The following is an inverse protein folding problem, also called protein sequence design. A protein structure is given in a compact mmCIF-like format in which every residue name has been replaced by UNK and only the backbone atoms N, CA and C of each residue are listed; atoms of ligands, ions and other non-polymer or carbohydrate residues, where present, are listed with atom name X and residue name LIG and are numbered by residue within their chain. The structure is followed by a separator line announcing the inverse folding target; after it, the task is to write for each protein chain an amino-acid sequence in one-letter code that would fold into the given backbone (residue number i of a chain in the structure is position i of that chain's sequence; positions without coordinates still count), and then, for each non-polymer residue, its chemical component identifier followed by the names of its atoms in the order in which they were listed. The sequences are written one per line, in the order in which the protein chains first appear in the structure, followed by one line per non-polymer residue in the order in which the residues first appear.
data_IF_994509991973
#
_entry.id   IF_994509991973
#
_cell.length_a   1.000
_cell.length_b   1.000
_cell.length_c   1.000
_cell.angle_alpha   90.00
_cell.angle_beta   90.00
_cell.angle_gamma   90.00
#
_symmetry.space_group_name_H-M   'P 1'
#
loop_
_entity.id
_entity.type
_entity.pdbx_description
1 polymer ?
#
# COMPACT_ATOMS: atom_id res chain seq x y z
N UNK A 1 0.69 -19.50 6.53
CA UNK A 1 -0.21 -20.45 5.55
C UNK A 1 0.68 -21.16 4.65
N UNK A 2 0.93 -22.08 4.60
CA UNK A 2 0.94 -23.31 3.72
C UNK A 2 0.97 -22.80 2.45
N UNK A 3 1.56 -22.94 1.41
CA UNK A 3 1.98 -22.29 -0.17
C UNK A 3 0.86 -22.33 -0.88
N UNK A 4 -0.12 -24.05 -0.65
CA UNK A 4 -1.04 -24.60 -1.00
C UNK A 4 -2.45 -23.76 -0.75
N UNK A 5 -2.60 -23.81 0.46
CA UNK A 5 -3.14 -22.59 1.35
C UNK A 5 -3.41 -21.60 0.53
N UNK A 6 -2.07 -20.50 0.36
CA UNK A 6 -1.98 -19.48 -0.31
C UNK A 6 -2.43 -19.09 -1.39
N UNK A 7 -2.07 -20.13 -2.09
CA UNK A 7 -2.53 -20.35 -3.65
C UNK A 7 -3.70 -20.40 -4.05
N UNK A 8 -4.70 -21.37 -2.99
CA UNK A 8 -5.99 -21.26 -2.99
C UNK A 8 -6.80 -20.23 -2.77
N UNK A 9 -6.84 -19.33 -1.54
CA UNK A 9 -7.32 -18.56 -1.48
C UNK A 9 -7.08 -17.17 -2.07
N UNK A 10 -5.89 -16.99 -2.66
CA UNK A 10 -5.44 -16.03 -3.40
C UNK A 10 -5.94 -15.98 -5.43
N UNK A 11 -5.74 -17.48 -5.68
CA UNK A 11 -6.19 -17.92 -6.83
C UNK A 11 -7.90 -17.58 -7.15
N UNK A 12 -8.52 -17.81 -5.70
CA UNK A 12 -9.93 -16.78 -5.75
C UNK A 12 -10.12 -15.34 -5.63
N UNK A 13 -9.66 -15.17 -4.69
CA UNK A 13 -9.73 -13.97 -4.82
C UNK A 13 -9.43 -13.14 -6.02
N UNK A 14 -8.57 -13.57 -6.81
CA UNK A 14 -8.08 -12.70 -8.09
C UNK A 14 -9.18 -13.08 -9.25
N UNK A 15 -9.82 -14.05 -9.09
CA UNK A 15 -11.02 -14.52 -10.04
C UNK A 15 -12.08 -13.38 -9.76
N UNK A 16 -12.67 -13.46 -8.63
CA UNK A 16 -13.76 -12.19 -7.69
C UNK A 16 -13.26 -11.31 -8.64
N UNK A 17 -12.34 -10.10 -7.97
CA UNK A 17 -11.46 -9.19 -8.44
C UNK A 17 -11.22 -9.04 -9.97
N UNK A 18 -10.45 -9.66 -11.10
CA UNK A 18 -10.93 -9.45 -12.36
C UNK A 18 -12.46 -9.68 -13.45
N UNK A 19 -13.02 -10.65 -12.30
CA UNK A 19 -14.36 -10.31 -13.37
C UNK A 19 -14.98 -9.03 -12.47
N UNK A 20 -14.74 -8.38 -11.45
CA UNK A 20 -15.59 -6.84 -11.47
C UNK A 20 -14.72 -5.53 -12.03
N UNK A 21 -13.64 -5.99 -12.15
CA UNK A 21 -12.36 -5.09 -13.21
C UNK A 21 -13.06 -5.17 -14.55
N UNK A 22 -13.16 -6.06 -15.15
CA UNK A 22 -13.89 -6.63 -16.35
C UNK A 22 -15.27 -5.91 -16.90
N UNK A 23 -15.92 -6.45 -15.79
CA UNK A 23 -17.64 -5.52 -15.77
C UNK A 23 -17.29 -4.13 -15.19
N UNK A 24 -16.71 -3.74 -14.89
CA UNK A 24 -16.20 -2.16 -14.74
C UNK A 24 -15.96 -1.33 -16.10
N UNK A 25 -15.14 -2.20 -16.76
CA UNK A 25 -14.28 -1.82 -17.97
C UNK A 25 -15.33 -1.84 -18.90
N UNK A 26 -16.24 -3.10 -19.42
CA UNK A 26 -17.55 -3.45 -20.13
C UNK A 26 -18.48 -2.49 -20.15
N UNK A 27 -18.90 -1.57 -18.55
CA UNK A 27 -20.01 -0.68 -18.52
C UNK A 27 -19.66 0.24 -18.43
N UNK A 28 -18.65 0.92 -19.22
CA UNK A 28 -18.30 2.22 -18.82
C UNK A 28 -18.24 2.49 -17.37
N UNK A 29 -18.27 2.09 -16.14
CA UNK A 29 -18.09 2.09 -15.02
C UNK A 29 -17.72 3.44 -14.51
N UNK A 30 -16.35 4.12 -15.51
CA UNK A 30 -16.02 4.89 -14.73
C UNK A 30 -16.95 6.29 -15.11
N UNK A 31 -18.05 6.27 -16.15
CA UNK A 31 -18.65 7.06 -15.92
C UNK A 31 -19.91 7.58 -14.73
N UNK A 32 -19.96 6.64 -13.71
CA UNK A 32 -20.72 6.02 -12.80
C UNK A 32 -19.91 6.86 -11.22
N UNK A 33 -18.78 7.50 -11.44
CA UNK A 33 -18.47 8.14 -10.21
C UNK A 33 -18.75 9.39 -10.14
N UNK A 34 -18.95 10.12 -9.16
CA UNK A 34 -19.63 11.14 -8.34
C UNK A 34 -19.36 12.32 -9.46
N UNK A 35 -18.48 12.68 -8.96
CA UNK A 35 -17.60 14.11 -10.24
C UNK A 35 -16.66 13.73 -10.66
N UNK A 36 -15.91 14.42 -12.23
CA UNK A 36 -14.63 14.04 -12.20
C UNK A 36 -13.49 14.85 -11.43
N UNK A 37 -13.39 15.41 -10.51
CA UNK A 37 -12.89 15.76 -9.53
C UNK A 37 -11.82 15.01 -8.86
N UNK A 38 -13.45 13.85 -8.77
CA UNK A 38 -12.73 12.45 -7.94
C UNK A 38 -11.19 11.77 -8.49
N UNK A 39 -11.25 11.84 -9.23
CA UNK A 39 -10.34 11.42 -10.62
C UNK A 39 -8.69 12.21 -9.78
N UNK A 40 -8.65 13.08 -9.46
CA UNK A 40 -7.47 13.40 -9.04
C UNK A 40 -6.97 12.65 -7.44
N UNK A 41 -7.57 12.18 -6.43
CA UNK A 41 -7.29 11.35 -5.89
C UNK A 41 -7.16 9.82 -6.27
N UNK A 42 -7.35 9.40 -7.12
CA UNK A 42 -6.95 8.28 -7.83
C UNK A 42 -5.54 9.20 -8.60
N UNK A 43 -5.38 9.92 -9.19
CA UNK A 43 -3.84 10.41 -9.71
C UNK A 43 -3.00 9.72 -9.16
N UNK A 44 -3.33 10.52 -7.54
CA UNK A 44 -2.35 10.98 -6.44
C UNK A 44 -1.74 9.30 -6.24
N UNK A 45 -3.40 8.20 -5.61
CA UNK A 45 -3.27 7.61 -5.33
C UNK A 45 -1.87 6.44 -6.27
N UNK A 46 -2.51 6.38 -7.60
CA UNK A 46 -2.16 5.77 -8.53
C UNK A 46 0.11 6.69 -8.98
N UNK A 47 0.08 7.87 -8.47
CA UNK A 47 1.07 8.39 -8.71
C UNK A 47 2.33 8.29 -7.56
N UNK A 48 1.73 8.11 -6.64
CA UNK A 48 2.35 8.41 -5.56
C UNK A 48 2.36 6.76 -4.55
N UNK A 49 1.64 6.41 -4.55
CA UNK A 49 0.91 5.08 -3.44
C UNK A 49 1.34 3.69 -3.93
N UNK A 50 1.01 3.93 -5.17
CA UNK A 50 0.99 2.35 -5.80
C UNK A 50 2.69 1.74 -6.36
N UNK A 51 3.59 3.17 -6.92
CA UNK A 51 5.55 2.98 -6.64
C UNK A 51 5.91 2.50 -5.62
N UNK A 52 5.21 2.75 -4.27
CA UNK A 52 5.50 2.34 -3.29
C UNK A 52 5.67 0.41 -2.65
N UNK A 53 3.84 -0.01 -3.54
CA UNK A 53 3.95 -1.55 -3.03
C UNK A 53 5.50 -1.69 -4.05
N UNK A 54 5.49 -1.43 -5.13
CA UNK A 54 7.04 -2.08 -5.70
C UNK A 54 8.09 -1.64 -4.83
N UNK A 55 8.21 -0.96 -4.50
CA UNK A 55 9.57 -0.41 -3.24
C UNK A 55 9.47 -1.93 -2.25
N UNK A 56 8.79 -1.94 -1.84
CA UNK A 56 7.76 -2.55 -0.74
C UNK A 56 8.15 -4.16 -1.41
N UNK A 57 7.67 -4.64 -2.07
CA UNK A 57 8.12 -6.07 -3.03
C UNK A 57 9.73 -6.15 -2.82
N UNK A 58 10.77 -4.99 -3.13
CA UNK A 58 11.85 -5.13 -3.33
C UNK A 58 12.68 -5.24 -1.80
N UNK A 59 12.02 -4.51 -0.87
CA UNK A 59 12.49 -4.08 0.53
C UNK A 59 12.46 -5.96 1.24
N UNK A 60 10.69 -6.39 1.22
CA UNK A 60 10.64 -7.41 1.53
C UNK A 60 11.40 -8.78 0.91
N UNK A 61 11.62 -8.99 -0.33
CA UNK A 61 12.20 -9.89 -0.97
C UNK A 61 13.75 -9.71 -0.40
N UNK A 62 14.49 -8.43 -0.07
CA UNK A 62 15.88 -8.48 0.55
C UNK A 62 15.66 -9.46 1.42
N UNK A 63 14.50 -8.78 2.48
CA UNK A 63 14.52 -9.14 3.96
C UNK A 63 14.11 -10.45 4.12
N UNK A 64 13.52 -11.37 3.37
CA UNK A 64 13.06 -12.21 3.05
C UNK A 64 14.68 -13.31 2.86
N UNK A 65 15.56 -12.58 2.42
CA UNK A 65 16.97 -13.62 2.08
C UNK A 65 18.12 -12.68 3.09
N UNK A 66 17.84 -12.29 3.60
CA UNK A 66 18.75 -11.68 4.49
C UNK A 66 18.54 -12.05 5.89
N UNK A 67 17.33 -12.09 6.62
CA UNK A 67 16.99 -13.08 7.71
C UNK A 67 17.77 -14.28 8.21
N UNK A 68 18.02 -14.55 9.34
CA UNK A 68 18.42 -16.00 9.54
C UNK A 68 17.12 -16.86 9.93
N UNK A 69 16.35 -15.82 10.54
CA UNK A 69 15.30 -17.05 11.41
C UNK A 69 14.23 -17.00 9.85
N UNK A 70 13.87 -19.08 10.09
CA UNK A 70 13.24 -19.13 8.63
C UNK A 70 11.81 -18.78 8.70
N UNK A 71 11.17 -18.36 10.00
CA UNK A 71 9.75 -18.12 9.50
C UNK A 71 9.62 -16.35 9.56
N UNK A 72 10.94 -15.76 10.17
CA UNK A 72 10.88 -14.12 9.40
C UNK A 72 11.23 -14.26 7.97
N UNK A 73 11.69 -15.49 7.37
CA UNK A 73 12.31 -15.31 5.90
C UNK A 73 10.99 -15.39 5.05
N UNK A 74 10.32 -16.73 5.30
CA UNK A 74 9.17 -16.93 4.72
C UNK A 74 8.24 -16.00 5.30
N UNK A 75 7.99 -15.50 5.67
CA UNK A 75 6.52 -14.48 6.44
C UNK A 75 7.23 -12.72 5.38
N UNK A 76 8.86 -12.29 5.54
CA UNK A 76 8.73 -11.19 4.61
C UNK A 76 8.70 -11.81 3.14
N UNK A 77 8.89 -13.13 2.56
CA UNK A 77 8.60 -13.83 1.21
C UNK A 77 7.04 -13.85 0.71
N UNK A 78 6.52 -14.22 1.54
CA UNK A 78 4.87 -13.89 1.92
C UNK A 78 4.56 -12.63 1.71
N UNK A 79 5.03 -11.55 2.32
CA UNK A 79 4.69 -10.05 1.92
C UNK A 79 5.02 -9.88 0.84
N UNK A 80 6.37 -10.11 0.28
CA UNK A 80 6.78 -9.89 -1.02
C UNK A 80 6.09 -9.95 -2.19
N UNK A 81 5.25 -10.89 -2.32
CA UNK A 81 4.39 -11.38 -3.38
C UNK A 81 3.02 -10.64 -3.43
N UNK A 82 2.60 -10.81 -1.58
CA UNK A 82 1.49 -9.91 -1.70
C UNK A 82 1.61 -8.43 -2.27
N UNK A 83 2.30 -7.45 -2.30
CA UNK A 83 2.68 -6.05 -2.67
C UNK A 83 2.73 -6.50 -3.98
N UNK A 84 3.24 -7.36 -4.48
CA UNK A 84 3.39 -7.44 -6.01
C UNK A 84 1.64 -7.64 -6.92
N UNK A 85 1.50 -8.52 -6.00
CA UNK A 85 -0.04 -8.30 -6.22
C UNK A 85 -0.96 -6.73 -6.15
N UNK A 86 -0.39 -6.36 -5.17
CA UNK A 86 -0.65 -5.07 -4.73
C UNK A 86 -0.52 -4.26 -6.20
N UNK A 87 0.80 -4.24 -6.49
CA UNK A 87 1.13 -3.00 -7.46
C UNK A 87 0.36 -3.54 -8.77
N UNK A 88 0.18 -4.88 -9.23
CA UNK A 88 -0.55 -5.29 -10.25
C UNK A 88 -1.74 -5.17 -9.96
N UNK A 89 -2.21 -5.49 -9.54
CA UNK A 89 -4.32 -5.23 -9.27
C UNK A 89 -4.73 -3.69 -9.70
N UNK A 90 -4.00 -2.77 -8.90
CA UNK A 90 -3.73 -1.33 -8.64
C UNK A 90 -3.66 -0.80 -10.12
N UNK A 91 -2.49 -1.36 -10.88
CA UNK A 91 -2.24 -0.91 -12.40
C UNK A 91 -4.02 -1.28 -13.21
N UNK A 92 -3.83 -2.84 -13.09
CA UNK A 92 -5.79 -3.27 -13.56
C UNK A 92 -6.58 -2.71 -13.42
N UNK A 93 -6.89 -2.13 -12.19
CA UNK A 93 -8.05 -1.63 -11.65
C UNK A 93 -8.03 -0.09 -11.83
N UNK A 94 -6.92 0.51 -12.05
CA UNK A 94 -6.66 2.11 -12.87
C UNK A 94 -6.50 2.31 -14.20
N UNK A 95 -6.13 1.01 -14.90
CA UNK A 95 -5.79 1.19 -16.34
C UNK A 95 -7.16 1.40 -17.06
N UNK A 96 -8.32 1.41 -16.55
CA UNK A 96 -9.68 1.81 -17.49
C UNK A 96 -9.80 2.97 -17.04
N UNK A 97 -9.74 4.44 -16.37
CA UNK A 97 -9.62 5.38 -16.01
C UNK A 97 -7.73 6.12 -17.00
N UNK A 98 -6.95 5.53 -17.19
CA UNK A 98 -5.62 5.74 -18.03
C UNK A 98 -6.14 6.06 -19.20
N UNK A 99 -7.38 5.06 -20.32
CA UNK A 99 -7.87 4.99 -21.28
C UNK A 99 -8.51 6.25 -21.46
N UNK A 100 -9.26 6.81 -20.42
CA UNK A 100 -9.97 8.02 -21.00
C UNK A 100 -9.87 9.32 -20.36
N UNK A 101 -9.03 9.69 -19.06
CA UNK A 101 -8.57 10.62 -18.56
C UNK A 101 -7.01 11.06 -18.61
N UNK A 102 -7.18 12.22 -18.18
CA UNK A 102 -5.46 12.71 -18.01
C UNK A 102 -4.66 12.55 -16.90
N UNK A 103 -3.07 11.91 -17.05
CA UNK A 103 -2.98 11.92 -15.75
C UNK A 103 -2.46 10.72 -15.11
N UNK A 104 -2.94 9.39 -15.69
CA UNK A 104 -2.52 8.15 -15.41
C UNK A 104 -1.30 7.43 -16.09
N UNK A 105 -1.04 7.75 -17.39
CA UNK A 105 0.25 7.63 -18.29
C UNK A 105 1.57 8.28 -17.33
N UNK A 106 2.67 7.23 -17.66
CA UNK A 106 3.92 7.50 -17.53
C UNK A 106 4.66 7.32 -15.87
N UNK A 107 3.56 6.25 -14.90
CA UNK A 107 3.71 6.32 -13.72
C UNK A 107 5.12 6.43 -13.20
N UNK A 108 5.95 5.36 -13.20
CA UNK A 108 7.15 5.24 -12.95
C UNK A 108 8.20 6.83 -13.31
N UNK A 109 8.21 7.07 -14.65
CA UNK A 109 8.78 8.46 -15.11
C UNK A 109 8.34 9.31 -13.90
N UNK A 110 6.62 9.78 -13.44
CA UNK A 110 6.60 10.73 -12.86
C UNK A 110 6.72 10.64 -11.53
N UNK A 111 6.70 9.31 -10.45
CA UNK A 111 7.30 9.40 -9.71
C UNK A 111 8.59 9.20 -9.31
N UNK A 112 10.03 9.51 -10.29
CA UNK A 112 11.06 9.57 -10.49
C UNK A 112 11.53 11.11 -10.63
N UNK A 113 10.38 11.79 -10.62
CA UNK A 113 11.12 12.85 -11.04
C UNK A 113 10.24 14.30 -10.75
N UNK A 114 8.66 14.49 -10.47
CA UNK A 114 7.88 15.43 -10.56
C UNK A 114 7.79 15.53 -8.76
N UNK A 115 8.13 17.07 -8.69
CA UNK A 115 8.76 17.51 -7.09
C UNK A 115 8.60 16.86 -5.87
N UNK A 116 6.29 16.66 -5.77
CA UNK A 116 5.50 16.42 -5.22
C UNK A 116 5.71 14.59 -4.55
N UNK A 117 6.21 14.30 -5.89
CA UNK A 117 6.08 13.00 -5.57
C UNK A 117 7.62 12.02 -5.00
N UNK A 118 8.57 13.05 -4.80
CA UNK A 118 10.04 12.96 -4.10
C UNK A 118 9.13 12.81 -2.70
N UNK A 119 8.35 13.28 -2.38
CA UNK A 119 7.99 12.67 -0.94
C UNK A 119 7.59 11.40 -0.57
N UNK A 120 6.87 10.67 -1.50
CA UNK A 120 6.57 9.19 -0.89
C UNK A 120 8.28 8.34 -2.07
N UNK A 121 8.33 8.85 -2.78
CA UNK A 121 9.81 8.13 -2.95
C UNK A 121 10.46 8.26 -2.12
N UNK A 122 11.39 9.09 -1.52
CA UNK A 122 11.74 9.29 0.01
C UNK A 122 11.69 8.80 0.82
N UNK A 123 10.34 8.63 1.23
CA UNK A 123 10.37 7.64 2.33
C UNK A 123 10.83 6.39 2.45
N UNK A 124 9.81 5.79 0.50
CA UNK A 124 10.51 4.55 0.33
C UNK A 124 12.00 4.06 0.41
N UNK A 125 12.74 5.52 -0.30
CA UNK A 125 13.89 5.45 -0.32
C UNK A 125 14.61 5.31 0.38
N UNK A 126 14.24 5.81 2.12
CA UNK A 126 14.91 5.97 3.13
C UNK A 126 14.97 4.48 3.70
N UNK A 127 14.07 3.94 3.71
CA UNK A 127 13.20 2.44 4.30
C UNK A 127 14.06 1.36 3.51
N UNK A 128 13.92 1.44 2.09
CA UNK A 128 15.36 0.28 1.34
C UNK A 128 16.44 0.49 1.39
N UNK A 129 16.89 1.76 1.84
CA UNK A 129 18.40 1.85 1.95
C UNK A 129 19.00 1.50 3.80
N UNK A 130 17.88 1.64 4.51
CA UNK A 130 18.31 1.40 5.71
C UNK A 130 18.56 -0.25 5.90
N UNK A 131 18.98 -0.38 7.06
CA UNK A 131 19.27 -2.32 7.32
C UNK A 131 17.86 -2.90 7.91
N UNK A 132 18.36 -4.17 7.47
CA UNK A 132 16.84 -5.25 7.27
C UNK A 132 15.78 -4.97 8.65
N UNK A 133 16.58 -4.42 9.87
CA UNK A 133 15.59 -4.73 10.99
C UNK A 133 15.18 -2.93 11.45
N UNK A 134 15.54 -2.24 10.89
CA UNK A 134 14.62 -0.80 10.52
C UNK A 134 14.03 -0.84 9.59
N UNK A 135 14.02 -1.43 8.21
CA UNK A 135 13.13 -1.73 7.39
C UNK A 135 12.15 -2.63 7.63
N UNK A 136 11.75 -3.26 8.66
CA UNK A 136 11.11 -4.11 9.69
C UNK A 136 9.86 -2.69 10.11
N UNK A 137 10.82 -2.19 11.13
CA UNK A 137 10.30 -0.84 11.78
C UNK A 137 9.67 -0.33 11.01
N UNK A 138 10.23 0.22 9.95
CA UNK A 138 9.69 1.31 9.14
C UNK A 138 8.78 0.92 8.31
N UNK A 139 8.81 -0.48 7.48
CA UNK A 139 7.46 -0.51 6.79
C UNK A 139 6.47 -1.90 7.48
N UNK A 140 6.76 -2.48 8.28
CA UNK A 140 6.09 -3.76 8.80
C UNK A 140 4.83 -2.90 10.26
N UNK A 141 6.03 -2.56 10.81
CA UNK A 141 4.98 -2.01 12.28
C UNK A 141 4.44 -0.42 12.02
N UNK A 142 5.67 0.62 11.15
CA UNK A 142 5.09 1.80 11.80
C UNK A 142 4.05 1.97 10.49
N UNK A 143 3.92 1.38 9.20
CA UNK A 143 3.49 2.12 8.37
C UNK A 143 2.41 1.06 8.27
N UNK A 144 2.55 -0.34 7.89
CA UNK A 144 1.51 -1.14 7.59
C UNK A 144 0.71 -1.77 8.76
N UNK A 145 1.35 -1.11 10.20
CA UNK A 145 0.45 -2.04 11.61
C UNK A 145 -0.12 -0.60 12.22
N UNK A 146 0.41 0.66 12.67
CA UNK A 146 0.79 2.01 13.15
C UNK A 146 -0.38 2.88 12.29
N UNK A 147 0.53 2.93 10.77
CA UNK A 147 -0.41 4.12 9.93
C UNK A 147 -1.14 3.64 9.46
N UNK A 148 -1.29 2.31 8.66
CA UNK A 148 -1.56 2.02 7.89
C UNK A 148 -3.45 2.28 7.36
N UNK A 149 -4.07 2.33 8.33
CA UNK A 149 -5.46 3.21 8.25
C UNK A 149 -5.85 4.09 7.78
N UNK A 150 -4.86 5.11 8.17
CA UNK A 150 -4.66 6.33 7.60
C UNK A 150 -4.19 6.63 6.21
N UNK A 151 -3.99 5.40 5.77
CA UNK A 151 -3.93 5.66 4.09
C UNK A 151 -4.68 4.47 3.57
N UNK A 152 -5.59 3.39 3.99
CA UNK A 152 -6.08 2.12 3.45
C UNK A 152 -7.47 3.11 3.61
N UNK A 153 -8.43 3.79 4.27
CA UNK A 153 -9.33 3.75 4.91
C UNK A 153 -9.86 5.17 3.97
N UNK A 154 -8.84 6.23 4.32
CA UNK A 154 -9.35 7.42 3.20
C UNK A 154 -9.93 6.96 1.61
N UNK A 155 -8.60 6.08 0.97
CA UNK A 155 -8.99 5.61 -0.30
C UNK A 155 -10.09 4.71 -0.46
N UNK A 156 -9.91 3.49 0.27
CA UNK A 156 -11.12 2.71 0.06
C UNK A 156 -12.77 3.05 0.55
N UNK A 157 -12.36 3.56 1.41
CA UNK A 157 -13.80 3.86 1.77
C UNK A 157 -14.43 5.41 0.88
N UNK A 158 -13.70 6.27 0.60
CA UNK A 158 -13.91 7.75 -0.54
C UNK A 158 -14.02 7.22 -1.71
N UNK A 159 -13.78 6.02 -2.13
CA UNK A 159 -14.34 5.41 -3.42
C UNK A 159 -15.43 4.31 -3.47
N UNK A 160 -15.47 4.05 -2.41
CA UNK A 160 -17.18 3.77 -1.91
C UNK A 160 -18.02 4.61 -1.88
N UNK A 161 -17.58 5.67 -1.15
CA UNK A 161 -19.00 7.00 -1.34
C UNK A 161 -18.51 8.00 -2.67
N UNK A 162 -17.76 7.82 -3.69
CA UNK A 162 -17.80 8.50 -4.94
C UNK A 162 -17.86 7.46 -6.01
N UNK A 163 -18.42 6.75 -5.95
CA UNK A 163 -19.18 5.31 -7.11
C UNK A 163 -17.93 4.60 -7.66
N UNK A 164 -16.62 4.52 -6.70
CA UNK A 164 -15.68 3.60 -8.04
C UNK A 164 -15.65 2.23 -7.06
N UNK A 165 -16.42 1.80 -8.30
CA UNK A 165 -16.05 0.03 -7.82
C UNK A 165 -15.02 -0.57 -8.13
N UNK A 166 -14.30 0.40 -9.15
CA UNK A 166 -13.15 -0.98 -9.44
C UNK A 166 -12.34 -0.38 -8.10
N UNK A 167 -12.05 0.77 -8.13
CA UNK A 167 -10.88 0.95 -6.20
C UNK A 167 -11.41 0.08 -4.92
N UNK A 168 -12.75 0.61 -5.17
CA UNK A 168 -13.45 -0.16 -3.65
C UNK A 168 -13.41 -1.84 -4.07
N UNK A 169 -13.39 -2.48 -4.58
CA UNK A 169 -13.32 -4.17 -5.14
C UNK A 169 -11.85 -4.59 -4.77
N UNK A 170 -10.99 -3.38 -5.31
CA UNK A 170 -8.97 -3.92 -4.83
C UNK A 170 -9.26 -4.10 -3.17
N UNK A 171 -10.15 -2.71 -3.01
CA UNK A 171 -9.99 -2.44 -1.24
C UNK A 171 -9.97 -3.81 -0.55
N UNK A 172 -11.29 -4.16 -0.72
CA UNK A 172 -11.92 -5.33 -0.02
C UNK A 172 -11.32 -6.72 -0.13
N UNK A 173 -10.79 -7.00 -1.79
CA UNK A 173 -9.59 -7.82 -1.93
C UNK A 173 -8.48 -7.78 -1.20
N UNK A 174 -7.72 -6.78 -1.05
CA UNK A 174 -6.66 -6.62 -0.20
C UNK A 174 -6.63 -6.94 1.52
N UNK A 175 -8.10 -6.65 1.57
CA UNK A 175 -8.11 -6.40 3.33
C UNK A 175 -7.56 -7.71 3.90
N UNK A 176 -7.73 -8.80 3.34
CA UNK A 176 -7.32 -10.37 4.01
C UNK A 176 -5.52 -10.03 3.92
N UNK A 177 -4.74 -9.77 3.19
CA UNK A 177 -3.45 -9.35 3.13
C UNK A 177 -2.65 -8.17 3.85
N UNK A 178 -4.01 -7.45 4.29
CA UNK A 178 -3.21 -6.14 5.03
C UNK A 178 -3.33 -6.58 6.56
N UNK A 179 -3.97 -7.88 6.42
CA UNK A 179 -4.88 -8.36 8.08
C UNK A 179 -3.59 -9.36 8.51
N UNK A 180 -2.78 -9.45 7.67
CA UNK A 180 -1.23 -10.57 7.37
C UNK A 180 -0.32 -9.36 7.47
N UNK A 181 -0.44 -8.25 6.96
CA UNK A 181 0.78 -7.42 7.24
C UNK A 181 0.69 -6.88 8.61
N UNK A 182 -0.34 -6.33 9.10
CA UNK A 182 -0.56 -5.77 10.11
C UNK A 182 0.42 -6.94 11.67
N UNK A 183 -0.88 -8.33 11.40
CA UNK A 183 0.10 -8.84 11.95
C UNK A 183 1.75 -9.52 12.50
N UNK A 184 2.29 -9.30 10.62
CA UNK A 184 4.01 -9.42 10.70
C UNK A 184 4.73 -8.00 11.89
N UNK A 185 3.90 -7.12 11.85
CA UNK A 185 4.11 -5.75 11.80
C UNK A 185 4.31 -5.26 13.53
N UNK A 186 3.32 -6.05 14.13
CA UNK A 186 3.16 -6.37 15.43
C UNK A 186 3.99 -7.28 16.38
N UNK A 187 4.39 -8.75 15.85
CA UNK A 187 5.04 -9.06 15.77
C UNK A 187 6.26 -9.20 15.91
N UNK A 188 6.62 -8.52 14.28
CA UNK A 188 8.20 -8.18 14.20
C UNK A 188 8.66 -7.02 15.34
N UNK A 189 7.84 -6.45 15.80
CA UNK A 189 8.34 -5.44 16.82
C UNK A 189 8.52 -6.02 18.04
N UNK A 190 7.50 -6.86 18.64
CA UNK A 190 7.84 -7.50 20.10
C UNK A 190 9.10 -8.46 20.08
N UNK A 191 9.05 -9.50 19.01
CA UNK A 191 10.29 -10.03 18.60
C UNK A 191 11.37 -9.33 19.32
N UNK A 192 11.61 -8.20 18.27
CA UNK A 192 13.02 -7.39 18.84
C UNK A 192 12.94 -6.42 20.05
N UNK A 193 12.37 -6.50 20.43
CA UNK A 193 12.03 -5.68 22.16
C UNK A 193 12.22 -6.87 22.83
N UNK A 194 11.79 -8.17 22.35
CA UNK A 194 12.20 -9.46 23.68
C UNK A 194 13.88 -9.92 23.76
N UNK A 195 14.37 -9.78 21.94
CA UNK A 195 15.90 -10.18 21.77
C UNK A 195 16.85 -10.21 22.60
N UNK A 196 16.62 -8.93 22.94
CA UNK A 196 18.04 -8.01 23.59
C UNK A 196 17.78 -6.52 24.53
N UNK A 197 17.82 -6.41 25.55
CA UNK A 197 17.29 -5.10 26.05
C UNK A 197 17.97 -4.04 25.70
N UNK A 198 19.26 -4.12 24.84
CA UNK A 198 19.84 -3.31 23.95
C UNK A 198 19.19 -2.90 22.90
N UNK A 199 18.25 -3.39 22.46
CA UNK A 199 17.27 -2.87 22.09
C UNK A 199 16.71 -2.27 21.64
N UNK A 200 16.28 -2.26 22.89
CA UNK A 200 14.65 -1.23 23.31
C UNK A 200 15.40 0.67 23.07
N UNK A 201 16.22 1.15 23.13
CA UNK A 201 16.58 2.47 22.98
C UNK A 201 16.37 2.67 21.23
N UNK A 202 17.29 1.48 20.18
CA UNK A 202 17.66 1.40 19.20
C UNK A 202 16.47 1.65 18.42
N UNK A 203 15.08 0.53 18.91
CA UNK A 203 14.05 0.82 18.47
C UNK A 203 12.80 1.60 18.12
N UNK A 204 13.26 2.44 19.79
CA UNK A 204 12.69 3.55 20.19
C UNK A 204 12.93 4.59 19.51
N UNK A 205 14.18 4.95 18.71
CA UNK A 205 14.82 6.11 17.60
C UNK A 205 14.38 5.49 16.38
N UNK A 206 13.93 4.32 16.16
CA UNK A 206 13.53 4.39 14.67
C UNK A 206 11.88 4.42 14.63
N UNK A 207 11.05 4.20 15.90
CA UNK A 207 9.69 4.47 16.22
C UNK A 207 9.27 5.88 15.47
N UNK A 208 10.12 6.91 16.87
CA UNK A 208 10.56 8.52 16.41
C UNK A 208 10.70 8.60 15.48
N UNK A 209 11.71 8.30 14.65
CA UNK A 209 11.85 8.54 12.85
C UNK A 209 10.65 8.37 12.52
N UNK A 210 10.16 7.12 12.28
CA UNK A 210 9.21 6.55 10.90
C UNK A 210 7.93 6.76 11.70
N UNK A 211 7.49 6.98 12.93
CA UNK A 211 6.65 7.55 13.07
C UNK A 211 6.68 9.59 12.40
N UNK A 212 7.43 10.38 12.20
CA UNK A 212 7.55 11.35 12.25
C UNK A 212 7.12 11.57 10.20
N UNK A 213 8.02 10.58 10.04
CA UNK A 213 8.41 10.30 8.18
C UNK A 213 7.17 10.20 7.55
N UNK A 214 5.87 8.74 8.27
CA UNK A 214 5.06 8.84 7.76
C UNK A 214 4.03 9.76 8.15
N UNK A 215 3.79 10.16 9.39
CA UNK A 215 2.93 10.96 9.37
C UNK A 215 3.27 12.80 8.16
N UNK A 216 4.46 13.02 8.12
CA UNK A 216 4.95 13.61 6.65
C UNK A 216 4.70 12.86 5.27
N UNK A 217 4.75 11.74 5.35
CA UNK A 217 3.73 11.58 3.86
C UNK A 217 2.36 11.52 3.86
N UNK A 218 1.72 11.18 4.98
CA UNK A 218 -0.28 11.25 5.32
C UNK A 218 -0.74 12.21 4.94
N UNK A 219 0.17 13.63 4.89
CA UNK A 219 0.19 14.93 5.11
C UNK A 219 -1.00 14.78 3.57
N UNK A 220 -0.07 13.69 2.39
CA UNK A 220 -0.94 14.31 0.87
C UNK A 220 -1.76 13.54 1.18
N UNK A 221 -2.03 12.26 2.03
CA UNK A 221 -3.85 11.89 2.50
C UNK A 221 -4.75 12.37 2.93
N UNK A 222 -4.57 13.59 3.83
CA UNK A 222 -5.21 14.53 4.48
C UNK A 222 -5.97 15.51 3.65
N UNK A 223 -4.84 15.94 3.17
CA UNK A 223 -5.59 17.05 1.85
C UNK A 223 -5.95 15.88 0.76
N UNK A 224 -5.65 14.59 0.04
CA UNK A 224 -6.51 14.20 -0.78
C UNK A 224 -8.04 14.00 0.09
N UNK A 225 -8.54 13.72 1.24
CA UNK A 225 -9.36 12.94 2.09
C UNK A 225 -10.71 14.36 1.97
N UNK A 226 -9.69 15.60 2.44
CA UNK A 226 -10.38 16.58 2.48
C UNK A 226 -11.00 17.16 1.65
N UNK A 227 -10.66 16.99 0.71
CA UNK A 227 -10.59 18.26 -0.79
C UNK A 227 -11.03 17.69 -2.00
N UNK A 228 -10.06 16.21 -2.41
CA UNK A 228 -10.26 15.75 -4.03
C UNK A 228 -11.45 14.91 -3.99
N UNK A 229 -12.35 14.30 -2.55
CA UNK A 229 -13.38 13.80 -2.56
C UNK A 229 -14.67 14.56 -2.23
N UNK A 230 -15.67 14.46 -3.69
CA UNK A 230 -16.93 15.08 -3.73
C UNK A 230 -17.78 14.92 -2.41
N UNK A 231 -17.95 13.69 -2.43
CA UNK A 231 -18.92 13.05 -1.14
C UNK A 231 -17.64 12.89 -0.04
N UNK A 232 -17.68 13.52 0.43
CA UNK A 232 -16.98 13.06 2.00
C UNK A 232 -17.27 11.91 2.60
N UNK A 233 -16.12 11.21 3.20
CA UNK A 233 -16.35 10.06 4.27
C UNK A 233 -16.74 10.13 5.91
N UNK A 234 -15.66 11.66 6.21
CA UNK A 234 -15.40 11.88 7.13
C UNK A 234 -15.56 13.42 7.87
N UNK A 235 -16.05 14.10 8.07
CA UNK A 235 -16.17 15.95 8.55
C UNK A 235 -15.65 16.32 9.57
#
# INVERSE_FOLDING_TARGET
LTMDAYWKYQGEKDRKLYAVIDAFAQNNGHLNITDARYLSAIKLFWQGVSPLENYVVQGFARAGRHFRGEASRVACQMQAVDELRHYQTQAHSISNYNKYYNGFHSQMYWFDRVWYLSVPKSFAEDALTAGPFEFLVAISFSFEYVLTNLLFVPFMSGAAYNGDMSTVTFGFSAQSDESRHMTLGIEAIKFLLEQDPANVPIVQGWIDKWFWRGARLLSLVGMMMDYMQPNRVMN
#
